data_IF_115746565605
#
_entry.id   IF_115746565605
#
_cell.length_a   1.000
_cell.length_b   1.000
_cell.length_c   1.000
_cell.angle_alpha   90.00
_cell.angle_beta   90.00
_cell.angle_gamma   90.00
#
_symmetry.space_group_name_H-M   'P 1'
#
loop_
_entity.id
_entity.type
_entity.pdbx_description
1 polymer ?
#
# COMPACT_ATOMS: atom_id res chain seq x y z
N UNK A 1 8.85 -3.87 -18.32
CA UNK A 1 9.83 -2.35 -19.09
C UNK A 1 10.14 -2.06 -17.77
N UNK A 2 11.18 -1.35 -17.24
CA UNK A 2 11.54 -1.24 -15.85
C UNK A 2 11.37 0.22 -15.99
N UNK A 3 10.92 1.34 -14.99
CA UNK A 3 10.65 2.70 -14.41
C UNK A 3 11.88 3.39 -14.83
N UNK A 4 13.54 2.82 -14.32
CA UNK A 4 14.21 3.73 -14.00
C UNK A 4 15.18 4.00 -15.95
N UNK A 5 14.53 3.23 -16.53
CA UNK A 5 14.89 3.43 -17.93
C UNK A 5 14.38 4.49 -18.68
N UNK A 6 15.07 5.39 -19.09
CA UNK A 6 14.53 7.18 -19.15
C UNK A 6 13.88 6.68 -20.47
N UNK A 7 14.84 6.23 -21.44
CA UNK A 7 14.43 6.00 -22.94
C UNK A 7 13.31 5.26 -23.59
N UNK A 8 13.32 4.47 -22.78
CA UNK A 8 11.97 3.47 -22.73
C UNK A 8 10.21 4.36 -22.21
N UNK A 9 10.88 4.57 -20.81
CA UNK A 9 9.68 5.14 -20.64
C UNK A 9 9.18 6.51 -22.09
N UNK A 10 10.44 7.53 -22.08
CA UNK A 10 10.02 8.56 -23.28
C UNK A 10 9.60 7.88 -24.68
N UNK A 11 9.71 7.19 -24.95
CA UNK A 11 9.23 6.10 -26.40
C UNK A 11 7.88 5.85 -25.77
N UNK A 12 7.29 4.88 -24.70
CA UNK A 12 6.16 4.66 -24.20
C UNK A 12 5.25 5.67 -23.93
N UNK A 13 5.60 6.67 -23.89
CA UNK A 13 4.55 7.95 -23.29
C UNK A 13 4.12 9.18 -24.83
N UNK A 14 5.25 8.71 -25.61
CA UNK A 14 5.02 9.22 -26.94
C UNK A 14 4.21 8.55 -28.06
N UNK A 15 4.23 6.96 -28.02
CA UNK A 15 3.32 6.11 -28.67
C UNK A 15 1.60 6.13 -28.59
N UNK A 16 1.94 6.06 -26.89
CA UNK A 16 0.63 5.50 -26.42
C UNK A 16 -0.48 7.16 -26.21
N UNK A 17 0.13 8.19 -25.43
CA UNK A 17 -0.57 9.02 -26.43
C UNK A 17 -1.68 9.34 -24.68
N UNK A 18 -1.08 8.82 -23.75
CA UNK A 18 -1.94 8.85 -22.67
C UNK A 18 -3.14 9.67 -21.64
N UNK A 19 -3.91 10.08 -21.67
CA UNK A 19 -4.50 11.16 -21.21
C UNK A 19 -4.87 11.51 -19.68
N UNK A 20 -4.62 10.36 -19.01
CA UNK A 20 -4.22 9.73 -17.26
C UNK A 20 -3.42 8.50 -17.14
N UNK A 21 -2.57 8.73 -16.06
CA UNK A 21 -1.84 7.92 -15.45
C UNK A 21 -2.26 7.49 -13.78
N UNK A 22 -2.28 6.20 -13.76
CA UNK A 22 -2.05 5.82 -12.50
C UNK A 22 -1.01 4.93 -12.28
N UNK A 23 0.29 5.43 -11.24
CA UNK A 23 1.15 4.99 -11.27
C UNK A 23 1.44 4.43 -9.68
N UNK A 24 1.43 3.19 -9.82
CA UNK A 24 1.79 2.12 -8.47
C UNK A 24 3.01 1.42 -7.97
N UNK A 25 3.73 1.76 -9.31
CA UNK A 25 5.10 0.95 -9.25
C UNK A 25 5.99 1.66 -8.34
N UNK A 26 6.51 0.70 -7.52
CA UNK A 26 7.97 1.21 -6.51
C UNK A 26 7.95 -0.30 -5.90
N UNK A 27 9.63 0.01 -5.63
CA UNK A 27 9.75 -0.87 -4.21
C UNK A 27 8.99 -0.57 -2.66
N UNK A 28 8.88 -1.96 -2.55
CA UNK A 28 8.65 -2.04 -0.93
C UNK A 28 8.98 -2.84 -0.28
N UNK A 29 8.91 -2.26 0.97
CA UNK A 29 9.43 -2.96 2.30
C UNK A 29 10.53 -2.51 3.42
N UNK A 30 10.54 -2.27 4.15
CA UNK A 30 11.53 -0.95 5.19
C UNK A 30 12.99 -1.83 5.17
N UNK A 31 12.99 -3.08 5.62
CA UNK A 31 13.91 -3.87 5.40
C UNK A 31 14.48 -4.13 4.25
N UNK A 32 14.10 -4.43 3.32
CA UNK A 32 15.03 -4.48 1.98
C UNK A 32 15.18 -3.06 1.67
N UNK A 33 14.88 -1.58 2.11
CA UNK A 33 15.45 -0.48 1.88
C UNK A 33 16.71 -0.21 2.58
N UNK A 34 16.92 -0.81 3.27
CA UNK A 34 17.77 -1.10 4.38
C UNK A 34 18.86 -2.10 3.77
N UNK A 35 18.64 -3.26 3.10
CA UNK A 35 19.62 -3.94 2.42
C UNK A 35 20.27 -3.63 1.00
N UNK A 36 19.19 -3.01 0.38
CA UNK A 36 19.11 -2.60 -0.91
C UNK A 36 18.37 -1.14 -1.39
N UNK A 37 19.56 0.03 -0.75
CA UNK A 37 18.87 1.57 -1.09
C UNK A 37 18.69 1.42 -2.41
N UNK A 38 20.08 1.14 -3.33
CA UNK A 38 20.09 1.78 -4.92
C UNK A 38 18.66 0.98 -5.09
N UNK A 39 18.27 -0.23 -5.07
CA UNK A 39 17.12 -0.49 -5.63
C UNK A 39 15.87 0.80 -5.50
N UNK A 40 15.87 1.09 -4.59
CA UNK A 40 14.67 2.20 -3.83
C UNK A 40 14.69 3.93 -4.90
N UNK A 41 16.41 3.93 -4.59
CA UNK A 41 16.62 5.02 -5.49
C UNK A 41 15.76 4.84 -7.08
N UNK A 42 16.72 4.05 -7.44
CA UNK A 42 15.87 3.30 -9.16
C UNK A 42 14.66 3.65 -9.42
N UNK A 43 13.30 3.03 -8.48
CA UNK A 43 12.34 2.60 -8.93
C UNK A 43 11.62 3.71 -7.95
N UNK A 44 11.58 4.13 -6.72
CA UNK A 44 11.05 4.86 -6.37
C UNK A 44 11.62 6.76 -6.80
N UNK A 45 12.15 6.83 -7.20
CA UNK A 45 13.07 8.47 -7.52
C UNK A 45 13.05 8.63 -8.85
N UNK A 46 13.91 7.66 -8.95
CA UNK A 46 14.17 8.04 -10.83
C UNK A 46 12.83 7.12 -11.51
N UNK A 47 12.50 6.35 -11.53
CA UNK A 47 11.12 5.81 -12.19
C UNK A 47 10.13 6.90 -12.16
N UNK A 48 9.80 7.41 -10.67
CA UNK A 48 9.16 8.73 -10.47
C UNK A 48 9.16 9.91 -11.19
N UNK A 49 10.73 10.14 -11.37
CA UNK A 49 10.87 11.03 -11.94
C UNK A 49 10.28 10.74 -13.82
N UNK A 50 11.21 9.54 -13.91
CA UNK A 50 10.56 9.69 -15.43
C UNK A 50 9.15 9.13 -15.80
N UNK A 51 8.24 8.71 -14.64
CA UNK A 51 6.77 9.36 -15.40
C UNK A 51 6.19 10.44 -14.95
N UNK A 52 6.84 11.57 -14.44
CA UNK A 52 6.52 12.82 -14.23
C UNK A 52 6.67 13.95 -15.57
N UNK A 53 8.36 13.55 -16.25
CA UNK A 53 9.05 13.93 -17.54
C UNK A 53 7.68 13.54 -18.32
N UNK A 54 7.41 12.44 -18.68
CA UNK A 54 5.83 11.53 -19.75
C UNK A 54 4.85 12.66 -19.34
N UNK A 55 4.69 12.63 -18.03
CA UNK A 55 2.83 13.57 -18.19
C UNK A 55 3.27 14.60 -18.41
N UNK A 56 4.40 15.67 -17.84
CA UNK A 56 5.11 17.09 -18.27
C UNK A 56 5.23 17.50 -19.81
N UNK A 57 5.46 16.45 -20.49
CA UNK A 57 5.79 16.56 -21.68
C UNK A 57 4.61 16.57 -22.76
N UNK A 58 3.87 15.53 -22.28
CA UNK A 58 2.62 15.43 -23.01
C UNK A 58 1.29 16.16 -22.72
N UNK A 59 1.48 16.99 -21.61
CA UNK A 59 0.45 17.87 -21.33
C UNK A 59 -0.92 16.77 -20.58
N UNK A 60 -0.38 15.99 -19.57
CA UNK A 60 -1.56 15.08 -19.51
C UNK A 60 -2.49 15.62 -18.31
N UNK A 61 -3.93 15.70 -18.90
CA UNK A 61 -4.54 15.93 -17.74
C UNK A 61 -4.96 16.25 -16.40
N UNK A 62 -4.86 14.47 -15.89
CA UNK A 62 -4.45 14.57 -14.71
C UNK A 62 -3.69 12.88 -14.32
N UNK A 63 -2.84 13.29 -13.16
CA UNK A 63 -1.79 11.85 -12.63
C UNK A 63 -2.39 11.81 -11.64
N UNK A 64 -2.68 10.02 -11.26
CA UNK A 64 -2.66 9.14 -9.67
C UNK A 64 -1.17 8.90 -9.26
N UNK A 65 -0.68 9.61 -7.98
CA UNK A 65 0.65 9.13 -8.06
C UNK A 65 0.71 8.25 -6.28
N UNK A 66 1.31 7.49 -6.22
CA UNK A 66 2.10 7.05 -4.83
C UNK A 66 3.29 7.45 -4.51
N UNK A 67 2.88 8.75 -3.47
CA UNK A 67 3.83 9.38 -2.49
C UNK A 67 5.07 9.55 -3.35
N UNK A 68 5.56 10.55 -4.25
CA UNK A 68 6.85 11.30 -3.96
C UNK A 68 6.88 12.65 -4.51
N UNK A 69 7.41 13.49 -4.13
CA UNK A 69 6.85 15.05 -4.13
C UNK A 69 7.82 16.10 -4.90
N UNK A 70 7.53 16.12 -6.22
CA UNK A 70 7.64 17.34 -6.98
C UNK A 70 6.63 18.40 -7.47
N UNK A 71 6.96 19.68 -6.93
CA UNK A 71 5.96 20.53 -7.65
C UNK A 71 6.17 20.57 -9.20
N UNK A 72 5.09 20.40 -10.04
CA UNK A 72 5.13 20.66 -11.46
C UNK A 72 4.20 20.86 -11.92
N UNK A 73 4.29 21.57 -12.82
CA UNK A 73 2.77 22.09 -13.41
C UNK A 73 1.44 21.85 -14.33
N UNK A 74 1.53 20.10 -13.47
CA UNK A 74 0.74 19.21 -14.05
C UNK A 74 -0.59 18.69 -12.63
N UNK A 75 -1.73 18.53 -12.63
CA UNK A 75 -2.58 18.28 -11.30
C UNK A 75 -2.27 16.50 -11.61
N UNK A 76 -1.85 17.17 -10.08
CA UNK A 76 -1.07 15.16 -9.38
C UNK A 76 -1.97 15.20 -8.02
N UNK A 77 -2.84 13.67 -7.82
CA UNK A 77 -3.02 13.69 -6.63
C UNK A 77 -2.41 12.21 -6.10
N UNK A 78 -1.83 12.96 -4.80
CA UNK A 78 -0.75 11.87 -4.13
C UNK A 78 -1.98 10.97 -3.35
N UNK A 79 -1.98 9.33 -3.38
CA UNK A 79 -2.73 8.07 -2.93
C UNK A 79 -1.82 8.18 -1.44
N UNK A 80 -2.12 8.20 -0.21
CA UNK A 80 -1.38 7.62 0.55
C UNK A 80 -2.27 6.19 0.96
N UNK A 81 -1.63 5.04 0.97
CA UNK A 81 -1.70 3.90 1.23
C UNK A 81 -1.79 3.43 2.64
N UNK A 82 -2.96 2.90 3.41
CA UNK A 82 -2.49 1.98 4.53
C UNK A 82 -2.36 0.55 4.32
N UNK A 83 -2.50 -0.55 5.32
CA UNK A 83 -2.38 -1.70 4.89
C UNK A 83 -3.85 -2.28 4.09
N UNK A 84 -3.24 -2.69 2.66
CA UNK A 84 -4.47 -3.28 2.05
C UNK A 84 -4.46 -4.98 1.75
N UNK A 85 -5.39 -5.17 1.88
CA UNK A 85 -5.26 -7.18 2.04
C UNK A 85 -6.77 -7.38 1.44
N UNK A 86 -6.64 -8.73 0.82
CA UNK A 86 -7.59 -9.15 -0.12
C UNK A 86 -6.79 -10.34 -0.95
N UNK A 87 -8.31 -10.91 -2.04
CA UNK A 87 -7.97 -11.75 -3.12
C UNK A 87 -6.81 -10.95 -3.78
N UNK A 88 -5.31 -12.23 -4.49
CA UNK A 88 -4.52 -11.96 -4.86
C UNK A 88 -3.46 -10.66 -4.35
N UNK A 89 -3.26 -10.27 -2.80
CA UNK A 89 -2.80 -9.91 -2.29
C UNK A 89 -1.20 -10.19 -2.57
N UNK A 90 -0.56 -9.60 -2.11
CA UNK A 90 1.16 -9.89 -1.71
C UNK A 90 1.49 -10.72 -1.06
N UNK A 91 2.26 -12.04 -0.93
CA UNK A 91 2.78 -12.84 -0.61
C UNK A 91 3.09 -12.93 0.60
N UNK A 92 4.56 -11.11 1.03
CA UNK A 92 5.34 -11.01 2.14
C UNK A 92 4.22 -10.31 2.61
N UNK A 93 3.42 -9.56 2.53
CA UNK A 93 2.45 -8.98 3.42
C UNK A 93 1.16 -9.94 4.15
N UNK A 94 0.69 -9.32 5.71
CA UNK A 94 0.12 -9.47 6.90
C UNK A 94 -0.44 -10.98 6.86
N UNK A 95 -1.34 -11.13 6.06
CA UNK A 95 -2.43 -11.75 6.24
C UNK A 95 -2.41 -13.24 5.36
N UNK A 96 -1.76 -13.08 4.22
CA UNK A 96 -0.85 -14.31 3.31
C UNK A 96 0.31 -14.50 4.44
N UNK A 97 1.43 -14.04 4.98
CA UNK A 97 1.83 -14.76 5.76
C UNK A 97 1.11 -15.60 7.10
N UNK A 98 0.58 -14.86 7.58
CA UNK A 98 -0.24 -15.32 8.92
C UNK A 98 -0.96 -16.38 8.54
N UNK A 99 -2.08 -16.96 7.41
CA UNK A 99 -2.71 -17.60 6.64
C UNK A 99 -1.71 -19.24 6.53
N UNK A 100 -0.78 -19.23 5.38
CA UNK A 100 -0.02 -19.34 5.47
C UNK A 100 1.02 -20.09 6.28
N UNK A 101 1.43 -19.46 7.12
CA UNK A 101 1.71 -20.13 8.62
C UNK A 101 0.28 -21.22 9.52
N UNK A 102 -0.48 -20.56 9.26
CA UNK A 102 -1.56 -21.28 9.95
C UNK A 102 -1.69 -22.31 9.14
N UNK A 103 -1.88 -22.87 8.02
CA UNK A 103 -1.93 -23.65 6.94
C UNK A 103 -0.71 -25.01 7.37
N UNK A 104 0.16 -24.24 7.48
CA UNK A 104 1.67 -24.98 7.38
C UNK A 104 1.95 -25.46 9.23
N UNK A 105 1.14 -25.04 10.20
CA UNK A 105 1.55 -25.84 11.57
C UNK A 105 2.73 -25.10 12.04
N UNK A 106 3.06 -23.77 11.80
CA UNK A 106 4.05 -22.77 12.14
C UNK A 106 3.72 -21.92 13.19
N UNK A 107 4.50 -22.00 13.63
CA UNK A 107 4.54 -20.21 14.84
C UNK A 107 4.72 -19.56 14.03
N UNK A 108 3.63 -18.17 14.07
CA UNK A 108 3.65 -17.17 13.84
C UNK A 108 3.90 -15.77 15.19
N UNK A 109 4.96 -14.75 14.65
CA UNK A 109 5.34 -14.13 15.38
C UNK A 109 4.37 -12.80 15.54
N UNK A 110 3.53 -12.72 16.72
CA UNK A 110 2.72 -11.68 17.51
C UNK A 110 3.24 -10.58 17.57
N UNK A 111 3.41 -8.70 17.53
CA UNK A 111 4.10 -7.70 18.07
C UNK A 111 3.33 -7.45 19.20
N UNK A 112 3.21 -6.88 20.11
CA UNK A 112 2.32 -6.36 20.74
C UNK A 112 2.78 -4.65 20.93
N UNK A 113 1.76 -3.81 20.47
CA UNK A 113 2.37 -2.12 20.38
C UNK A 113 1.92 -1.52 21.92
N UNK A 114 2.53 -0.64 21.87
CA UNK A 114 1.70 -0.05 22.93
C UNK A 114 2.42 1.73 22.69
N UNK A 115 1.94 2.50 21.78
CA UNK A 115 2.18 3.68 21.78
C UNK A 115 1.11 4.40 21.03
N UNK A 116 1.38 5.80 21.49
CA UNK A 116 0.33 6.57 20.61
C UNK A 116 1.33 7.64 19.28
N UNK A 117 0.06 8.13 18.33
CA UNK A 117 0.87 8.59 17.16
C UNK A 117 0.53 9.97 17.21
N UNK A 118 1.63 10.18 16.58
CA UNK A 118 2.30 12.19 16.50
C UNK A 118 1.34 13.03 15.33
N UNK A 119 0.65 13.58 15.35
CA UNK A 119 -0.33 14.24 14.11
C UNK A 119 0.26 15.24 13.77
N UNK A 120 0.23 15.86 12.10
CA UNK A 120 0.45 17.08 11.13
C UNK A 120 0.30 17.07 9.96
N UNK A 121 -0.47 17.60 9.02
CA UNK A 121 -0.29 17.18 8.17
C UNK A 121 0.22 18.62 6.91
N UNK A 122 1.18 18.52 6.20
CA UNK A 122 1.86 18.97 4.84
C UNK A 122 1.21 18.95 3.76
N UNK A 123 -0.30 18.72 3.85
CA UNK A 123 -1.21 17.70 2.56
C UNK A 123 -1.55 19.14 1.78
N UNK A 124 -1.52 20.49 1.79
CA UNK A 124 -2.26 21.51 0.97
C UNK A 124 -1.05 22.32 0.29
N UNK A 125 -1.09 22.66 -1.05
CA UNK A 125 -0.21 23.80 -1.70
C UNK A 125 -0.73 24.82 -2.60
N UNK A 126 -0.62 25.91 -3.56
CA UNK A 126 -0.87 26.93 -3.93
C UNK A 126 -0.65 26.30 -5.33
N UNK A 127 0.32 25.34 -5.47
CA UNK A 127 -0.07 24.24 -7.02
C UNK A 127 -1.06 23.50 -6.71
N UNK A 128 -1.77 22.77 -8.12
CA UNK A 128 -3.26 21.98 -8.36
C UNK A 128 -2.51 20.58 -7.85
N UNK A 129 -1.93 20.58 -6.58
CA UNK A 129 -2.45 19.25 -6.24
C UNK A 129 -2.47 19.28 -4.86
N UNK A 130 -2.94 17.37 -4.81
CA UNK A 130 -3.83 17.36 -3.87
C UNK A 130 -3.39 15.60 -2.86
N UNK A 131 -3.17 15.41 -1.62
CA UNK A 131 -2.49 14.35 -1.09
C UNK A 131 -4.08 13.91 0.04
N UNK A 132 -4.32 12.73 -0.38
CA UNK A 132 -5.39 12.16 0.19
C UNK A 132 -4.93 10.38 1.09
N UNK A 133 -5.32 10.47 2.03
CA UNK A 133 -5.01 9.24 2.73
C UNK A 133 -6.48 8.07 2.24
N UNK A 134 -6.50 6.93 1.56
CA UNK A 134 -6.63 5.41 1.50
C UNK A 134 -6.92 4.38 2.77
N UNK A 135 -7.65 4.51 3.01
CA UNK A 135 -7.72 3.13 4.36
C UNK A 135 -9.34 2.81 4.72
N UNK A 136 -9.23 1.92 5.49
CA UNK A 136 -10.16 2.59 6.30
C UNK A 136 -10.20 3.15 7.70
N UNK A 137 -11.07 3.74 8.04
CA UNK A 137 -11.04 4.89 8.99
C UNK A 137 -11.09 4.15 10.25
N UNK A 138 -11.93 3.30 10.50
CA UNK A 138 -11.61 2.15 11.98
C UNK A 138 -10.37 1.56 12.02
N UNK A 139 -9.59 1.84 13.44
CA UNK A 139 -8.25 1.22 13.91
C UNK A 139 -8.66 -0.14 14.41
N UNK A 140 -8.16 -1.09 13.56
CA UNK A 140 -8.16 -2.39 13.79
C UNK A 140 -7.10 -2.61 14.34
N UNK A 141 -6.89 -4.04 15.20
CA UNK A 141 -5.70 -4.29 15.85
C UNK A 141 -5.43 -5.41 15.28
N UNK A 142 -4.03 -6.46 14.93
CA UNK A 142 -3.77 -7.33 14.60
C UNK A 142 -4.26 -8.96 15.33
N UNK A 143 -4.96 -8.40 16.43
CA UNK A 143 -5.34 -9.76 16.97
C UNK A 143 -6.74 -9.77 16.07
N UNK A 144 -7.45 -9.24 15.90
CA UNK A 144 -8.56 -8.56 15.17
C UNK A 144 -8.29 -9.30 13.71
N UNK A 145 -7.57 -9.38 13.06
CA UNK A 145 -6.81 -10.42 11.73
C UNK A 145 -6.65 -11.61 12.05
N UNK A 146 -6.16 -11.57 13.10
CA UNK A 146 -5.65 -13.04 13.45
C UNK A 146 -6.72 -14.17 13.87
N UNK A 147 -7.58 -13.64 14.96
CA UNK A 147 -8.88 -14.37 15.12
C UNK A 147 -9.82 -14.75 13.67
N UNK A 148 -9.99 -13.57 12.87
CA UNK A 148 -10.92 -13.45 11.76
C UNK A 148 -9.85 -14.59 10.71
N UNK A 149 -8.73 -14.94 10.65
CA UNK A 149 -8.44 -15.93 9.91
C UNK A 149 -8.75 -17.50 10.43
N UNK A 150 -8.46 -17.28 12.10
CA UNK A 150 -8.87 -18.71 12.70
C UNK A 150 -10.06 -18.78 12.39
N UNK A 151 -11.28 -18.02 12.59
CA UNK A 151 -12.49 -18.51 11.95
C UNK A 151 -12.78 -18.81 10.98
N UNK A 152 -12.17 -17.99 9.75
CA UNK A 152 -12.50 -18.45 8.59
C UNK A 152 -12.02 -19.71 7.91
N UNK A 153 -10.63 -20.21 8.47
CA UNK A 153 -9.72 -21.50 8.78
C UNK A 153 -10.57 -22.43 9.24
N UNK A 154 -10.93 -22.79 10.43
CA UNK A 154 -11.17 -23.22 11.21
C UNK A 154 -10.15 -23.92 11.90
N UNK A 155 -8.56 -22.99 12.13
CA UNK A 155 -7.71 -23.54 12.88
C UNK A 155 -7.35 -22.45 14.10
N UNK A 156 -6.85 -22.31 15.55
CA UNK A 156 -6.20 -22.28 16.02
C UNK A 156 -4.49 -22.15 15.66
N UNK A 157 -4.41 -20.61 16.06
CA UNK A 157 -3.06 -20.18 15.50
C UNK A 157 -2.24 -20.58 16.86
N UNK A 158 -0.70 -21.28 16.86
CA UNK A 158 0.17 -20.63 16.95
C UNK A 158 0.84 -20.05 17.47
N UNK A 159 0.52 -19.06 18.61
CA UNK A 159 1.32 -17.70 18.55
C UNK A 159 2.29 -17.13 20.02
N UNK A 160 3.18 -16.97 19.20
CA UNK A 160 4.52 -16.31 19.87
C UNK A 160 4.89 -14.88 19.90
N UNK A 161 4.75 -14.45 21.37
CA UNK A 161 4.95 -12.79 21.47
C UNK A 161 6.20 -12.47 21.03
N UNK A 162 6.16 -11.24 20.33
CA UNK A 162 7.81 -11.01 20.33
C UNK A 162 7.32 -9.56 20.75
N UNK A 163 8.86 -8.81 20.99
CA UNK A 163 9.00 -7.50 21.16
C UNK A 163 9.30 -6.64 20.12
N UNK A 164 9.26 -5.50 20.06
CA UNK A 164 9.12 -4.44 18.93
C UNK A 164 10.61 -4.71 18.00
N UNK A 165 10.43 -4.52 16.80
CA UNK A 165 11.91 -4.69 16.22
C UNK A 165 11.98 -3.13 15.97
N UNK A 166 13.03 -2.79 15.29
CA UNK A 166 13.49 -2.04 14.74
C UNK A 166 13.01 -1.69 13.05
N UNK A 167 12.24 -0.37 12.98
CA UNK A 167 11.35 -0.18 11.66
C UNK A 167 9.66 -0.50 11.36
N UNK A 168 9.49 -1.03 13.20
CA UNK A 168 7.75 -1.43 13.13
C UNK A 168 7.52 -0.13 13.62
N UNK A 169 6.32 0.36 12.70
CA UNK A 169 5.32 1.17 13.08
C UNK A 169 4.06 0.90 14.34
N UNK A 170 4.11 2.05 15.27
CA UNK A 170 3.00 1.95 16.25
C UNK A 170 1.59 2.14 16.19
N UNK A 171 0.86 2.29 15.16
CA UNK A 171 -0.42 2.06 14.90
C UNK A 171 -0.80 3.18 13.70
N UNK A 172 -1.21 2.65 12.53
CA UNK A 172 -1.87 3.59 11.47
C UNK A 172 -3.37 3.67 11.21
N UNK A 173 -4.24 4.61 11.80
CA UNK A 173 -5.42 4.83 11.15
C UNK A 173 -5.76 5.61 10.35
N UNK A 174 -5.84 5.80 9.29
CA UNK A 174 -5.89 6.75 8.09
C UNK A 174 -7.26 7.93 8.25
N UNK A 175 -6.91 9.29 8.56
CA UNK A 175 -7.96 9.94 8.46
C UNK A 175 -8.21 9.91 7.06
N UNK A 176 -9.06 9.70 6.45
CA UNK A 176 -10.10 9.62 5.22
C UNK A 176 -10.99 10.36 5.07
N UNK A 177 -11.33 11.30 6.07
CA UNK A 177 -12.25 11.95 5.74
C UNK A 177 -12.20 13.40 4.23
N UNK A 178 -11.04 13.86 4.19
CA UNK A 178 -10.63 14.59 2.70
C UNK A 178 -11.24 14.18 2.07
N UNK A 179 -10.94 12.68 1.38
CA UNK A 179 -11.00 11.51 0.16
C UNK A 179 -13.01 11.60 -0.29
N UNK A 180 -13.30 11.39 1.47
CA UNK A 180 -14.61 11.03 1.37
C UNK A 180 -15.41 12.56 0.75
N UNK A 181 -14.77 13.19 0.99
CA UNK A 181 -15.57 14.78 0.70
C UNK A 181 -15.24 14.93 -0.65
N UNK A 182 -14.40 14.21 -1.25
CA UNK A 182 -13.81 14.57 -2.44
C UNK A 182 -14.50 13.64 -3.88
N UNK A 183 -14.82 12.21 -3.05
CA UNK A 183 -15.43 11.30 -4.28
C UNK A 183 -16.71 10.47 -3.60
N UNK A 184 -17.20 10.76 -2.87
CA UNK A 184 -18.28 10.53 -1.71
C UNK A 184 -18.25 8.88 -1.49
N UNK A 185 -17.17 8.21 -1.14
CA UNK A 185 -17.08 7.32 -1.38
C UNK A 185 -15.98 6.60 -0.11
N UNK A 186 -16.67 5.76 0.70
CA UNK A 186 -15.49 4.60 1.87
C UNK A 186 -16.09 3.41 1.61
N UNK A 187 -14.67 2.86 2.09
CA UNK A 187 -14.74 1.13 2.16
C UNK A 187 -15.96 0.78 3.08
N UNK A 188 -16.67 0.04 2.83
CA UNK A 188 -17.67 -1.03 3.66
C UNK A 188 -17.61 -2.31 4.00
N UNK A 189 -16.70 -3.10 3.40
CA UNK A 189 -16.54 -4.15 3.61
C UNK A 189 -15.44 -4.19 5.21
N UNK A 190 -16.05 -5.14 6.38
CA UNK A 190 -15.65 -5.43 7.43
C UNK A 190 -14.40 -6.60 7.43
N UNK A 191 -13.59 -6.38 8.49
CA UNK A 191 -12.72 -6.89 8.11
C UNK A 191 -13.01 -8.36 8.25
N UNK A 192 -14.04 -9.32 9.09
CA UNK A 192 -13.87 -10.50 8.90
C UNK A 192 -14.50 -10.74 7.76
N UNK A 193 -15.47 -10.47 6.66
CA UNK A 193 -16.01 -10.00 5.13
C UNK A 193 -14.80 -10.63 4.65
N UNK A 194 -13.85 -9.00 5.15
CA UNK A 194 -12.65 -9.04 3.60
C UNK A 194 -11.30 -10.20 3.85
N UNK A 195 -11.37 -10.40 5.31
CA UNK A 195 -10.59 -11.83 5.65
C UNK A 195 -11.14 -13.14 4.86
N UNK A 196 -12.48 -13.46 5.31
CA UNK A 196 -12.92 -14.40 4.34
C UNK A 196 -12.70 -14.85 3.36
N UNK A 197 -13.28 -13.56 2.85
CA UNK A 197 -12.95 -13.24 1.18
C UNK A 197 -11.77 -13.77 0.41
N UNK A 198 -10.45 -13.05 1.43
CA UNK A 198 -9.17 -13.44 0.91
C UNK A 198 -8.49 -15.05 1.26
N UNK A 199 -9.50 -15.56 2.15
CA UNK A 199 -9.03 -17.22 3.09
C UNK A 199 -9.90 -17.82 1.97
N UNK A 200 -11.37 -18.12 1.37
CA UNK A 200 -11.74 -18.31 0.30
C UNK A 200 -11.35 -18.45 -1.11
N UNK A 201 -10.86 -17.16 -1.24
CA UNK A 201 -9.68 -16.82 -2.57
C UNK A 201 -8.15 -18.23 -2.47
N UNK A 202 -7.87 -17.34 -1.25
CA UNK A 202 -6.52 -18.46 -1.30
C UNK A 202 -6.68 -19.76 -1.24
N UNK A 203 -7.62 -20.24 -0.65
CA UNK A 203 -8.05 -22.04 -0.57
C UNK A 203 -8.03 -22.57 -2.32
N UNK A 204 -9.24 -21.97 -2.74
CA UNK A 204 -9.47 -22.12 -4.16
C UNK A 204 -7.79 -21.85 -5.21
N UNK A 205 -7.10 -20.76 -4.73
CA UNK A 205 -5.92 -20.21 -5.78
C UNK A 205 -4.96 -21.80 -5.53
N UNK A 206 -4.42 -21.98 -4.30
CA UNK A 206 -3.56 -23.17 -3.62
C UNK A 206 -3.91 -24.06 -3.66
N UNK A 207 -5.32 -24.56 -3.45
CA UNK A 207 -6.14 -26.11 -3.46
C UNK A 207 -5.60 -26.72 -1.99
N UNK A 208 -5.92 -25.96 -0.87
CA UNK A 208 -5.75 -25.90 0.28
C UNK A 208 -7.23 -26.07 0.97
#
# INVERSE_FOLDING_TARGET
MDLADRDAMASLFDQQKFQRVIHLGAQAGVRYSIENPHAYADSNLIGHLNILEGCRHHKIEQSALRLIQFSLCCPTTGLRFFTVYGPWGRPDMALFKFTRAMIAGMLFHNRTTTGTVETGSPATSSAPYRVYNIGNSQPVTLMSYIEAIEKALGITAKKNLMPMQPGDVLETSADTEALFKAIGFKPQTGVEEGVKNFVDWYRDFYRV
#
